data_IF_426847820888
#
_entry.id   IF_426847820888
#
_cell.length_a   1.000
_cell.length_b   1.000
_cell.length_c   1.000
_cell.angle_alpha   90.00
_cell.angle_beta   90.00
_cell.angle_gamma   90.00
#
_symmetry.space_group_name_H-M   'P 1'
#
loop_
_entity.id
_entity.type
_entity.pdbx_description
1 polymer ?
#
# COMPACT_ATOMS: atom_id res chain seq x y z
N UNK A 1 6.76 -12.00 2.05
CA UNK A 1 6.46 -12.85 1.65
C UNK A 1 4.92 -13.21 1.34
N UNK A 2 3.92 -13.13 0.76
CA UNK A 2 2.62 -13.19 1.00
C UNK A 2 2.29 -14.52 0.25
N UNK A 3 2.96 -15.23 0.08
CA UNK A 3 2.99 -16.59 -0.80
C UNK A 3 1.97 -17.54 0.07
N UNK A 4 0.72 -17.99 -0.50
CA UNK A 4 -0.58 -18.57 0.34
C UNK A 4 -1.64 -18.26 1.32
N UNK A 5 -1.37 -16.27 0.94
CA UNK A 5 -3.08 -16.01 1.37
C UNK A 5 -3.88 -16.48 0.88
N UNK A 6 -5.29 -16.61 1.49
CA UNK A 6 -6.80 -16.59 0.78
C UNK A 6 -7.03 -15.54 0.71
N UNK A 7 -8.23 -15.28 -0.02
CA UNK A 7 -9.16 -14.23 0.41
C UNK A 7 -9.89 -13.94 1.83
N UNK A 8 -10.32 -15.09 2.20
CA UNK A 8 -10.74 -14.99 3.77
C UNK A 8 -9.28 -14.42 4.73
N UNK A 9 -8.07 -14.89 4.76
CA UNK A 9 -7.60 -14.38 5.07
C UNK A 9 -7.19 -12.93 5.44
N UNK A 10 -7.10 -12.81 4.27
CA UNK A 10 -7.04 -10.85 4.26
C UNK A 10 -8.30 -10.36 4.56
N UNK A 11 -9.72 -10.46 4.61
CA UNK A 11 -10.25 -10.24 5.33
C UNK A 11 -10.87 -10.11 6.76
N UNK A 12 -10.34 -11.13 7.51
CA UNK A 12 -9.89 -11.46 8.39
C UNK A 12 -8.92 -10.26 9.10
N UNK A 13 -7.31 -10.83 8.43
CA UNK A 13 -6.88 -9.75 9.11
C UNK A 13 -6.85 -8.27 8.92
N UNK A 14 -7.52 -7.75 8.19
CA UNK A 14 -7.99 -6.29 7.96
C UNK A 14 -9.28 -5.96 9.22
N UNK A 15 -10.20 -6.72 9.41
CA UNK A 15 -11.07 -6.80 10.28
C UNK A 15 -10.33 -7.02 11.68
N UNK A 16 -9.17 -7.47 12.19
CA UNK A 16 -8.65 -7.57 13.11
C UNK A 16 -7.54 -5.97 13.38
N UNK A 17 -6.95 -5.64 11.68
CA UNK A 17 -6.29 -4.63 12.15
C UNK A 17 -7.39 -3.10 12.49
N UNK A 18 -8.28 -3.18 12.12
CA UNK A 18 -9.52 -2.41 12.28
C UNK A 18 -9.63 -1.92 14.10
N UNK A 19 -9.47 -3.19 15.04
CA UNK A 19 -9.65 -2.86 16.61
C UNK A 19 -8.54 -2.58 17.38
N UNK A 20 -7.38 -2.60 16.39
CA UNK A 20 -6.11 -1.86 16.72
C UNK A 20 -5.34 -0.49 15.88
N UNK A 21 -6.50 0.06 15.99
CA UNK A 21 -6.35 1.36 15.06
C UNK A 21 -4.45 1.64 14.50
N UNK A 22 -4.43 0.62 13.32
CA UNK A 22 -3.38 0.95 12.40
C UNK A 22 -3.48 2.36 11.86
N UNK A 23 -2.35 3.12 12.02
CA UNK A 23 -1.96 4.09 11.14
C UNK A 23 -0.93 4.20 9.76
N UNK A 24 -1.62 3.92 8.86
CA UNK A 24 -0.44 3.87 7.82
C UNK A 24 -0.01 5.19 7.30
N UNK A 25 1.29 5.01 6.71
CA UNK A 25 1.74 6.30 6.39
C UNK A 25 1.73 6.11 4.54
N UNK A 26 1.14 6.76 4.08
CA UNK A 26 0.69 6.85 2.72
C UNK A 26 1.24 7.85 2.07
N UNK A 27 1.94 7.85 0.66
CA UNK A 27 2.45 8.90 -0.30
C UNK A 27 1.73 8.74 -1.40
N UNK A 28 1.03 9.56 -2.29
CA UNK A 28 0.46 9.61 -3.32
C UNK A 28 0.89 10.06 -4.26
N UNK A 29 0.82 9.39 -5.46
CA UNK A 29 1.23 9.48 -6.70
C UNK A 29 -0.27 9.85 -7.46
N UNK A 30 -0.33 10.47 -8.71
CA UNK A 30 -1.27 10.56 -9.44
C UNK A 30 -1.14 9.35 -10.76
N UNK A 31 -2.13 8.41 -10.76
CA UNK A 31 -1.14 7.36 -12.06
C UNK A 31 -1.00 8.10 -13.04
N UNK A 32 -1.06 9.13 -14.17
CA UNK A 32 -0.30 9.67 -14.99
C UNK A 32 0.72 10.75 -14.81
N UNK A 33 1.15 9.63 -13.28
CA UNK A 33 2.67 10.02 -13.03
C UNK A 33 3.33 8.56 -12.55
N UNK A 34 2.69 7.41 -12.62
CA UNK A 34 3.06 6.07 -11.95
C UNK A 34 4.62 5.94 -12.56
N UNK A 35 5.04 6.61 -13.53
CA UNK A 35 6.74 6.54 -13.68
C UNK A 35 7.41 7.05 -12.96
N UNK A 36 6.83 8.34 -11.97
CA UNK A 36 7.88 8.84 -11.09
C UNK A 36 8.07 8.09 -9.62
N UNK A 37 6.20 7.73 -9.43
CA UNK A 37 6.12 6.56 -7.96
C UNK A 37 7.25 5.09 -8.13
N UNK A 38 7.12 4.69 -9.83
CA UNK A 38 8.26 3.52 -9.55
C UNK A 38 9.67 4.13 -9.61
N UNK A 39 9.81 5.09 -9.90
CA UNK A 39 11.22 5.41 -9.59
C UNK A 39 11.53 5.59 -8.39
N UNK A 40 10.56 6.66 -7.67
CA UNK A 40 11.03 6.61 -6.12
C UNK A 40 10.89 5.44 -5.03
N UNK A 41 9.78 4.26 -6.06
CA UNK A 41 10.47 2.82 -5.29
C UNK A 41 11.36 2.39 -5.74
N UNK A 42 12.38 2.03 -6.95
CA UNK A 42 13.25 2.03 -7.09
C UNK A 42 14.26 2.36 -6.33
N UNK A 43 14.28 3.39 -6.15
CA UNK A 43 15.56 4.04 -5.41
C UNK A 43 15.17 4.54 -3.63
N UNK A 44 13.95 3.74 -3.34
CA UNK A 44 14.08 3.65 -1.79
C UNK A 44 13.77 4.69 -1.41
N UNK A 45 12.95 5.62 -1.91
CA UNK A 45 12.66 7.18 -1.51
C UNK A 45 10.98 7.28 -0.97
N UNK A 46 10.03 6.02 -1.27
CA UNK A 46 9.07 6.37 -0.60
C UNK A 46 9.00 6.12 1.10
N UNK A 47 8.17 6.89 1.62
CA UNK A 47 8.48 6.69 3.35
C UNK A 47 7.02 6.39 3.29
N UNK A 48 7.19 4.37 3.73
CA UNK A 48 5.60 3.87 3.99
C UNK A 48 5.41 2.78 2.76
N UNK A 49 3.90 3.76 2.46
CA UNK A 49 3.34 2.90 1.02
C UNK A 49 2.71 4.60 -0.08
N UNK A 50 3.48 4.07 -1.38
CA UNK A 50 2.90 4.49 -2.71
C UNK A 50 1.93 3.97 -2.73
N UNK A 51 0.93 4.76 -3.54
CA UNK A 51 -0.38 4.52 -3.63
C UNK A 51 -0.63 5.24 -4.96
N UNK A 52 -1.25 4.98 -5.92
CA UNK A 52 -1.96 5.37 -7.46
C UNK A 52 -3.01 5.98 -7.23
N UNK A 53 -3.33 6.71 -7.45
CA UNK A 53 -5.06 7.56 -7.56
C UNK A 53 -5.45 7.80 -8.93
N UNK A 54 -6.08 6.83 -9.06
CA UNK A 54 -7.10 7.05 -10.75
C UNK A 54 -8.39 7.75 -10.45
N UNK A 55 -8.05 9.01 -9.80
CA UNK A 55 -9.21 10.04 -10.15
C UNK A 55 -8.65 11.65 -11.04
#
# INVERSE_FOLDING_TARGET
SVANNTRADGHEFLREAAQIPIHTHVETFPLARANEALAALKHDAIRGTGVLLCK
#
